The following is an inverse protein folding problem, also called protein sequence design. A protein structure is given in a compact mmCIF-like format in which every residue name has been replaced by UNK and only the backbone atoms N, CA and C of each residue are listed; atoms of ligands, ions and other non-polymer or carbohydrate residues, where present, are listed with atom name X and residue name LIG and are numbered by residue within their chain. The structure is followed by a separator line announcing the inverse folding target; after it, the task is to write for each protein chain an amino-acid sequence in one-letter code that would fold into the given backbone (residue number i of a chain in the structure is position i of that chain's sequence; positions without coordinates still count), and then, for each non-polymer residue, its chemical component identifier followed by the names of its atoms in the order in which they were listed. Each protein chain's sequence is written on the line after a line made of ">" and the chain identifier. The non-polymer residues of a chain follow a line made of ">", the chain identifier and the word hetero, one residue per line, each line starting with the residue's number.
data_IF_962349815782
#
_entry.id   IF_962349815782
#
_cell.length_a   1.000
_cell.length_b   1.000
_cell.length_c   1.000
_cell.angle_alpha   90.00
_cell.angle_beta   90.00
_cell.angle_gamma   90.00
#
_symmetry.space_group_name_H-M   'P 1'
#
loop_
_entity.id
_entity.type
_entity.pdbx_description
1 polymer ?
#
# COMPACT_ATOMS: atom_id res chain seq x y z
N UNK A 1 4.40 -29.80 33.18
CA UNK A 1 3.76 -29.33 32.10
C UNK A 1 2.75 -27.96 32.80
N UNK A 2 3.11 -26.69 32.12
CA UNK A 2 1.92 -25.60 32.12
C UNK A 2 1.59 -24.50 31.20
N UNK A 3 0.48 -24.41 30.52
CA UNK A 3 -0.50 -24.18 29.54
C UNK A 3 0.02 -22.93 29.37
N UNK A 4 0.62 -22.23 28.89
CA UNK A 4 0.54 -21.01 28.61
C UNK A 4 -0.56 -20.66 27.35
N UNK A 5 -1.38 -20.11 27.97
CA UNK A 5 -2.45 -19.84 27.60
C UNK A 5 -2.43 -18.33 26.69
N UNK A 6 -2.56 -18.76 24.70
CA UNK A 6 -2.65 -17.76 24.13
C UNK A 6 -3.16 -16.13 24.40
N UNK A 7 -2.74 -14.96 24.26
CA UNK A 7 -3.01 -13.96 24.07
C UNK A 7 -3.26 -13.49 22.79
N UNK A 8 -4.44 -12.82 22.69
CA UNK A 8 -5.03 -12.36 21.53
C UNK A 8 -4.40 -10.85 21.58
N UNK A 9 -4.11 -10.16 20.51
CA UNK A 9 -3.74 -8.57 20.34
C UNK A 9 -4.07 -7.75 20.26
N UNK A 10 -5.51 -7.37 21.03
CA UNK A 10 -6.45 -6.60 21.01
C UNK A 10 -7.07 -6.24 23.07
N UNK A 11 -6.63 -6.84 23.76
CA UNK A 11 -6.61 -6.73 25.02
C UNK A 11 -5.17 -5.62 26.15
N UNK A 12 -5.95 -4.65 25.93
CA UNK A 12 -5.35 -3.70 27.19
C UNK A 12 -5.91 -4.23 28.30
N UNK A 13 -4.22 -4.61 29.71
CA UNK A 13 -5.05 -4.40 30.72
C UNK A 13 -5.02 -3.47 31.13
N UNK A 14 -6.15 -2.58 31.73
CA UNK A 14 -6.06 -1.29 33.03
C UNK A 14 -5.86 -2.06 34.29
N UNK A 15 -4.32 -2.15 34.78
CA UNK A 15 -4.29 -2.09 35.72
C UNK A 15 -4.42 -0.82 36.85
N UNK A 16 -6.19 -0.58 37.39
CA UNK A 16 -6.33 0.40 38.36
C UNK A 16 -7.24 -0.19 39.37
N UNK A 17 -6.51 -0.46 40.59
CA UNK A 17 -7.31 -0.50 41.78
C UNK A 17 -7.54 0.24 42.38
N UNK A 18 -8.91 0.49 42.92
CA UNK A 18 -9.46 1.01 44.58
C UNK A 18 -8.86 2.54 44.76
N UNK A 19 -9.60 3.39 44.11
CA UNK A 19 -10.22 4.74 44.42
C UNK A 19 -11.68 5.27 44.77
N UNK A 20 -12.18 4.87 46.19
CA UNK A 20 -13.41 5.05 46.79
C UNK A 20 -13.71 6.34 46.76
N UNK A 21 -14.02 7.55 45.92
CA UNK A 21 -15.17 8.34 45.70
C UNK A 21 -16.35 8.41 46.02
N UNK A 22 -16.46 8.94 47.55
CA UNK A 22 -18.03 9.24 47.91
C UNK A 22 -19.28 9.64 46.93
N UNK A 23 -20.27 8.61 47.01
CA UNK A 23 -21.11 9.57 46.01
C UNK A 23 -22.28 10.75 46.97
N UNK A 24 -21.16 11.55 45.74
CA UNK A 24 -22.07 12.90 46.12
C UNK A 24 -23.43 12.98 46.46
N UNK A 25 -23.89 13.88 47.84
CA UNK A 25 -25.12 13.93 48.07
C UNK A 25 -26.02 14.30 46.94
N UNK A 26 -27.37 13.46 47.63
CA UNK A 26 -28.41 13.49 46.50
C UNK A 26 -28.81 15.18 45.58
N UNK A 27 -28.86 15.89 46.70
CA UNK A 27 -28.63 17.21 46.65
C UNK A 27 -28.52 17.75 44.94
N UNK A 28 -26.78 17.29 45.33
CA UNK A 28 -25.90 17.40 44.25
C UNK A 28 -26.44 16.98 42.93
N UNK A 29 -26.68 15.87 42.95
CA UNK A 29 -27.08 15.05 41.75
C UNK A 29 -28.68 15.81 41.13
N UNK A 30 -29.08 16.24 42.09
CA UNK A 30 -30.96 17.06 41.37
C UNK A 30 -29.90 18.29 41.16
N UNK A 31 -28.92 18.88 41.26
CA UNK A 31 -28.68 20.36 41.06
C UNK A 31 -27.74 20.44 39.44
N UNK A 32 -27.18 18.91 39.27
CA UNK A 32 -26.27 18.94 38.33
C UNK A 32 -27.64 18.73 37.03
N UNK A 33 -28.57 17.40 37.09
CA UNK A 33 -29.37 17.32 36.40
C UNK A 33 -30.52 18.31 36.08
N UNK A 34 -30.61 19.45 36.68
CA UNK A 34 -31.25 20.55 36.52
C UNK A 34 -30.66 21.53 35.52
N UNK A 35 -29.13 21.55 35.82
CA UNK A 35 -28.35 22.65 34.86
C UNK A 35 -28.12 21.86 33.59
N UNK A 36 -28.39 20.28 33.75
CA UNK A 36 -28.19 19.77 32.34
C UNK A 36 -29.07 19.76 31.45
N UNK A 37 -30.81 19.89 32.14
CA UNK A 37 -32.22 20.07 31.09
C UNK A 37 -32.26 21.84 31.25
N UNK A 38 -31.33 22.58 31.78
CA UNK A 38 -31.56 24.11 31.54
C UNK A 38 -30.80 24.43 29.87
N UNK A 39 -29.53 23.33 30.12
CA UNK A 39 -28.51 23.36 28.38
C UNK A 39 -29.30 22.92 27.80
N UNK A 40 -29.81 21.31 28.18
CA UNK A 40 -31.03 20.88 26.75
C UNK A 40 -31.82 21.62 25.99
N UNK A 41 -32.50 22.37 26.69
CA UNK A 41 -33.93 23.02 26.95
C UNK A 41 -33.04 24.52 25.42
N UNK A 42 -31.97 25.18 26.10
CA UNK A 42 -31.17 25.94 25.76
C UNK A 42 -30.93 25.83 23.98
N UNK A 43 -30.35 24.41 23.80
CA UNK A 43 -29.68 23.72 23.07
C UNK A 43 -30.91 23.69 21.35
N UNK A 44 -32.52 23.08 22.29
CA UNK A 44 -33.13 22.97 21.42
C UNK A 44 -34.03 24.42 21.33
N UNK A 45 -33.97 25.64 22.01
CA UNK A 45 -34.61 26.65 21.40
C UNK A 45 -33.17 27.76 20.25
N UNK A 46 -31.99 26.82 20.30
CA UNK A 46 -30.89 27.13 19.35
C UNK A 46 -31.14 26.74 18.05
N UNK A 47 -31.77 25.33 18.21
CA UNK A 47 -31.99 24.71 17.03
C UNK A 47 -33.38 25.05 16.00
N UNK A 48 -34.05 25.21 17.14
CA UNK A 48 -35.80 25.78 16.72
C UNK A 48 -35.56 26.96 16.02
N UNK A 49 -34.76 28.09 16.87
CA UNK A 49 -34.29 29.24 15.67
C UNK A 49 -33.53 29.33 14.33
N UNK A 50 -32.54 28.80 14.69
CA UNK A 50 -31.83 28.56 13.25
C UNK A 50 -32.16 28.13 11.85
N UNK A 51 -33.55 26.97 12.92
CA UNK A 51 -34.45 26.71 11.96
C UNK A 51 -35.45 27.52 11.13
N UNK A 52 -35.88 28.75 11.59
CA UNK A 52 -36.52 29.51 11.20
C UNK A 52 -36.45 30.73 10.54
N UNK A 53 -34.41 31.16 10.67
CA UNK A 53 -33.50 31.87 9.87
C UNK A 53 -33.45 31.63 8.49
N UNK A 54 -33.42 30.10 8.34
CA UNK A 54 -33.66 29.17 6.79
C UNK A 54 -34.43 29.58 5.91
N UNK A 55 -35.69 29.95 6.58
CA UNK A 55 -37.06 29.96 5.60
C UNK A 55 -36.83 31.49 5.32
N UNK A 56 -36.46 32.32 5.00
CA UNK A 56 -36.73 33.98 4.87
C UNK A 56 -35.85 34.06 4.28
N UNK A 57 -35.44 33.68 2.94
CA UNK A 57 -34.45 34.30 2.28
C UNK A 57 -35.77 35.19 0.65
N UNK A 58 -35.58 36.41 0.61
CA UNK A 58 -36.03 37.31 -0.35
C UNK A 58 -35.95 36.57 -1.20
N UNK A 59 -36.92 36.50 -2.50
CA UNK A 59 -36.89 36.49 -3.83
C UNK A 59 -36.49 37.15 -4.32
N UNK A 60 -34.98 37.54 -4.34
CA UNK A 60 -34.14 38.39 -5.64
C UNK A 60 -34.49 37.30 -6.84
N UNK A 61 -35.12 38.35 -7.73
CA UNK A 61 -35.07 38.02 -9.33
C UNK A 61 -33.50 37.78 -9.58
N UNK A 62 -34.06 37.03 -10.50
CA UNK A 62 -32.21 36.01 -11.25
C UNK A 62 -31.67 37.22 -11.95
N UNK A 63 -30.68 37.75 -11.72
CA UNK A 63 -29.53 38.14 -12.30
C UNK A 63 -29.24 37.27 -13.72
N UNK A 64 -29.52 37.52 -14.98
CA UNK A 64 -28.89 36.74 -15.93
C UNK A 64 -27.88 36.07 -15.94
N UNK A 65 -27.97 34.98 -15.42
CA UNK A 65 -27.07 33.95 -15.19
C UNK A 65 -25.91 33.89 -16.54
N UNK A 66 -24.87 34.56 -16.48
CA UNK A 66 -23.81 34.51 -17.52
C UNK A 66 -23.11 33.28 -17.40
N UNK A 67 -23.97 31.90 -18.24
CA UNK A 67 -23.34 30.99 -18.85
C UNK A 67 -21.76 31.23 -19.05
N UNK A 68 -21.11 30.71 -17.76
CA UNK A 68 -19.08 30.30 -18.27
C UNK A 68 -19.94 28.77 -19.40
N UNK A 69 -19.43 28.38 -20.49
CA UNK A 69 -19.77 27.14 -20.98
C UNK A 69 -18.89 26.35 -20.08
N UNK A 70 -19.77 25.47 -19.84
CA UNK A 70 -18.97 24.35 -18.99
C UNK A 70 -18.02 23.56 -20.00
N UNK A 71 -16.54 23.96 -19.32
CA UNK A 71 -15.16 23.08 -19.90
C UNK A 71 -15.64 21.80 -19.67
N UNK A 72 -16.16 20.89 -20.78
CA UNK A 72 -15.57 19.52 -20.78
C UNK A 72 -14.43 19.63 -20.58
N UNK A 73 -14.14 18.87 -19.28
CA UNK A 73 -12.76 18.51 -18.83
C UNK A 73 -11.94 17.75 -19.96
N UNK A 74 -11.24 18.39 -20.62
CA UNK A 74 -10.66 17.60 -22.00
C UNK A 74 -10.06 16.36 -21.50
N UNK A 75 -10.85 15.35 -22.08
CA UNK A 75 -10.03 13.85 -21.35
C UNK A 75 -8.73 13.69 -21.25
N UNK A 76 -8.57 13.39 -20.02
CA UNK A 76 -7.13 13.55 -19.49
C UNK A 76 -6.12 12.12 -20.49
N UNK A 77 -5.45 12.76 -21.36
CA UNK A 77 -4.97 11.60 -22.29
C UNK A 77 -4.18 10.65 -21.39
N UNK A 78 -4.49 9.51 -21.49
CA UNK A 78 -3.61 8.61 -20.81
C UNK A 78 -2.60 8.52 -21.29
N UNK A 79 -1.59 9.30 -20.81
CA UNK A 79 -0.18 8.75 -21.15
C UNK A 79 0.68 8.06 -20.54
N UNK A 80 0.92 6.61 -21.12
CA UNK A 80 1.58 6.17 -20.46
C UNK A 80 2.78 6.00 -20.47
N UNK A 81 4.06 5.88 -19.22
CA UNK A 81 5.09 6.19 -18.51
C UNK A 81 5.81 5.26 -19.58
N UNK A 82 5.38 3.78 -19.88
CA UNK A 82 6.39 2.77 -20.91
C UNK A 82 5.95 3.39 -22.23
N UNK A 83 6.33 2.87 -23.56
CA UNK A 83 5.99 3.31 -24.78
C UNK A 83 5.33 1.55 -24.75
N UNK A 84 4.77 1.38 -26.33
CA UNK A 84 3.48 0.24 -25.98
C UNK A 84 4.37 -1.00 -27.61
N UNK A 85 5.11 -1.51 -26.45
CA UNK A 85 5.80 -2.71 -27.08
C UNK A 85 5.05 -3.48 -28.14
N UNK A 86 5.56 -4.16 -30.03
CA UNK A 86 5.23 -5.19 -30.56
C UNK A 86 4.84 -6.62 -29.16
N UNK A 87 3.70 -7.03 -29.22
CA UNK A 87 2.94 -8.21 -28.51
C UNK A 87 3.52 -9.01 -28.73
N UNK A 88 4.57 -9.57 -29.65
CA UNK A 88 5.19 -11.02 -30.33
C UNK A 88 6.69 -10.23 -30.13
N UNK A 89 7.69 -9.44 -29.52
CA UNK A 89 8.71 -9.36 -29.01
C UNK A 89 9.30 -9.98 -28.14
N UNK A 90 9.82 -9.96 -27.38
CA UNK A 90 10.41 -11.01 -26.24
C UNK A 90 10.37 -9.89 -25.52
N UNK A 91 10.23 -10.44 -24.41
CA UNK A 91 9.79 -9.45 -23.19
C UNK A 91 11.48 -8.96 -21.97
N UNK A 92 10.53 -8.09 -21.68
CA UNK A 92 11.81 -6.98 -21.27
C UNK A 92 11.50 -6.28 -19.94
N UNK A 93 12.69 -5.44 -19.56
CA UNK A 93 12.35 -4.31 -18.68
C UNK A 93 12.57 -2.98 -18.96
N UNK A 94 11.80 -2.25 -19.22
CA UNK A 94 12.25 -0.41 -20.14
C UNK A 94 12.34 0.22 -18.22
N UNK A 95 13.75 0.64 -18.65
CA UNK A 95 14.58 1.25 -17.68
C UNK A 95 13.97 2.73 -17.76
N UNK A 96 13.82 3.71 -16.74
CA UNK A 96 13.88 4.94 -17.14
C UNK A 96 14.34 5.60 -15.71
N UNK A 97 14.96 6.45 -15.75
CA UNK A 97 15.50 7.54 -14.97
C UNK A 97 15.12 8.24 -14.56
N UNK A 98 14.50 9.12 -13.30
CA UNK A 98 13.80 10.70 -13.40
C UNK A 98 13.97 10.96 -12.22
N UNK A 99 13.57 12.16 -12.13
CA UNK A 99 13.60 12.74 -10.65
C UNK A 99 12.06 13.67 -10.33
N UNK A 100 11.54 13.38 -9.47
CA UNK A 100 10.52 13.65 -8.66
C UNK A 100 10.72 14.12 -7.40
N UNK A 101 10.10 15.64 -6.95
CA UNK A 101 10.70 16.51 -5.42
C UNK A 101 12.32 16.07 -5.26
N UNK A 102 13.41 16.31 -6.12
CA UNK A 102 14.49 16.31 -5.74
C UNK A 102 14.82 14.76 -5.35
N UNK A 103 14.29 13.87 -5.67
CA UNK A 103 14.44 11.99 -5.25
C UNK A 103 14.34 11.36 -6.60
N UNK A 104 15.77 11.18 -6.65
CA UNK A 104 16.12 10.49 -8.11
C UNK A 104 15.52 8.84 -7.57
N UNK A 105 14.98 8.91 -9.03
CA UNK A 105 13.99 7.55 -8.99
C UNK A 105 14.06 7.31 -10.45
N UNK A 106 14.35 5.77 -10.25
CA UNK A 106 14.35 4.47 -11.83
C UNK A 106 12.97 3.66 -11.22
N UNK A 107 12.50 3.86 -12.44
CA UNK A 107 11.49 2.88 -13.21
C UNK A 107 11.36 1.87 -13.59
N UNK A 108 10.96 0.58 -13.39
CA UNK A 108 11.06 -0.60 -14.17
C UNK A 108 9.60 -0.90 -14.55
N UNK A 109 9.51 -1.21 -16.07
CA UNK A 109 8.39 -1.38 -16.74
C UNK A 109 8.97 -2.87 -17.72
N UNK A 110 7.98 -3.74 -16.90
CA UNK A 110 7.73 -4.72 -17.73
C UNK A 110 6.72 -5.13 -18.99
N UNK A 111 7.83 -5.68 -19.73
CA UNK A 111 6.69 -5.54 -21.35
C UNK A 111 6.90 -7.32 -21.37
N UNK A 112 5.72 -7.29 -22.55
CA UNK A 112 6.13 -8.78 -23.02
C UNK A 112 5.90 -9.84 -21.66
N UNK A 113 5.50 -9.64 -20.57
CA UNK A 113 5.91 -10.30 -19.16
C UNK A 113 4.57 -10.49 -18.03
N UNK A 114 5.05 -11.80 -17.56
CA UNK A 114 4.11 -12.29 -16.19
C UNK A 114 4.54 -12.00 -15.07
N UNK A 115 3.75 -11.76 -14.19
CA UNK A 115 4.61 -11.22 -12.99
C UNK A 115 3.92 -12.96 -12.11
N UNK A 116 5.19 -13.59 -11.44
CA UNK A 116 4.91 -14.44 -10.43
C UNK A 116 5.76 -14.24 -8.93
N UNK A 117 5.43 -14.87 -8.26
CA UNK A 117 5.87 -15.06 -7.37
C UNK A 117 7.29 -16.40 -6.80
N UNK A 118 8.30 -16.27 -6.32
CA UNK A 118 9.41 -16.75 -6.02
C UNK A 118 9.50 -17.04 -4.56
N UNK A 119 10.23 -18.85 -3.77
CA UNK A 119 10.74 -18.34 -2.30
C UNK A 119 12.16 -19.43 -2.49
N UNK A 120 12.93 -18.63 -1.84
CA UNK A 120 14.05 -18.71 -1.42
C UNK A 120 15.02 -18.36 -2.56
N UNK A 121 16.46 -19.08 -2.91
CA UNK A 121 17.31 -18.29 -3.70
C UNK A 121 16.74 -18.31 -5.35
N UNK A 122 17.17 -17.43 -5.40
CA UNK A 122 16.87 -17.03 -7.34
C UNK A 122 17.99 -17.61 -7.59
N UNK A 123 17.35 -18.47 -9.40
CA UNK A 123 18.75 -18.69 -9.94
C UNK A 123 18.57 -17.42 -11.03
N UNK A 124 20.06 -17.10 -10.99
CA UNK A 124 20.51 -16.41 -11.85
C UNK A 124 20.23 -15.97 -13.23
N UNK A 125 21.07 -17.69 -13.61
CA UNK A 125 21.33 -17.67 -14.83
C UNK A 125 19.78 -18.61 -15.63
N UNK A 126 18.61 -18.22 -14.97
CA UNK A 126 17.29 -18.64 -15.66
C UNK A 126 16.90 -17.25 -16.73
N UNK A 127 17.17 -17.83 -17.81
CA UNK A 127 16.63 -16.43 -18.74
C UNK A 127 14.95 -16.24 -18.82
N UNK A 128 14.02 -16.74 -18.35
CA UNK A 128 13.01 -16.27 -18.43
C UNK A 128 12.77 -14.92 -17.55
N UNK A 129 14.09 -14.80 -16.61
CA UNK A 129 13.49 -13.64 -15.78
C UNK A 129 14.10 -12.04 -16.37
N UNK A 130 13.06 -10.91 -16.47
CA UNK A 130 13.41 -10.02 -16.79
C UNK A 130 13.45 -8.87 -15.59
N UNK A 131 13.06 -9.80 -14.80
CA UNK A 131 13.02 -8.43 -13.48
C UNK A 131 12.82 -9.48 -11.78
N UNK A 132 13.58 -9.02 -10.78
CA UNK A 132 13.81 -9.80 -9.56
C UNK A 132 13.63 -8.48 -8.44
N UNK A 133 12.71 -8.67 -7.50
CA UNK A 133 13.25 -8.27 -6.24
C UNK A 133 12.40 -8.37 -5.21
N UNK A 134 13.59 -8.33 -4.15
CA UNK A 134 12.28 -9.37 -2.70
C UNK A 134 10.78 -8.72 -2.66
N UNK A 135 10.11 -9.49 -2.34
CA UNK A 135 8.37 -8.83 -2.12
C UNK A 135 7.86 -8.60 -0.73
N UNK A 136 8.23 -9.54 0.47
CA UNK A 136 7.48 -9.43 1.40
C UNK A 136 9.22 -9.32 2.54
N UNK A 137 8.61 -8.73 3.56
CA UNK A 137 9.55 -9.28 4.83
C UNK A 137 9.42 -10.04 5.18
N UNK A 138 10.30 -10.82 6.02
CA UNK A 138 10.70 -11.94 6.65
C UNK A 138 10.57 -11.53 8.21
N UNK A 139 10.30 -12.39 9.33
CA UNK A 139 10.05 -11.96 10.76
C UNK A 139 11.85 -12.10 10.99
N UNK A 140 12.09 -11.61 12.02
CA UNK A 140 13.43 -11.86 12.44
C UNK A 140 13.61 -13.05 13.89
N UNK A 141 12.35 -13.23 14.16
CA UNK A 141 12.67 -14.47 15.22
C UNK A 141 12.20 -15.97 14.53
N UNK A 142 11.39 -16.18 14.00
CA UNK A 142 11.06 -17.62 13.14
C UNK A 142 11.32 -17.60 12.14
N UNK A 143 11.42 -16.68 11.08
CA UNK A 143 11.64 -16.78 9.60
C UNK A 143 10.41 -16.86 8.95
N UNK A 144 9.52 -16.78 9.05
CA UNK A 144 8.23 -16.82 8.10
C UNK A 144 8.33 -15.16 7.65
N UNK A 145 7.34 -15.37 6.51
CA UNK A 145 6.80 -14.05 6.15
C UNK A 145 6.04 -13.83 6.61
N UNK A 146 6.29 -12.05 6.37
CA UNK A 146 5.07 -11.04 7.04
C UNK A 146 3.78 -10.56 6.00
N UNK A 147 2.97 -10.87 6.57
CA UNK A 147 2.07 -10.90 5.93
C UNK A 147 1.03 -11.93 5.51
N UNK A 148 0.09 -11.69 5.11
CA UNK A 148 -0.38 -12.94 3.65
C UNK A 148 0.15 -13.39 2.35
N UNK A 149 0.51 -14.55 2.08
CA UNK A 149 0.96 -15.03 1.00
C UNK A 149 0.84 -16.34 0.19
N UNK A 150 0.17 -16.30 -0.78
CA UNK A 150 -0.12 -17.24 -2.11
C UNK A 150 1.15 -17.46 -2.81
N UNK A 151 1.33 -18.86 -3.30
CA UNK A 151 2.39 -19.29 -4.20
C UNK A 151 2.08 -20.38 -5.11
N UNK A 152 1.66 -19.40 -6.56
CA UNK A 152 0.78 -20.74 -7.49
C UNK A 152 -0.15 -21.82 -6.52
N UNK A 153 -1.01 -20.98 -6.44
CA UNK A 153 -2.48 -22.12 -5.96
C UNK A 153 -2.24 -22.14 -4.25
N UNK A 154 -1.01 -21.71 -3.19
CA UNK A 154 -1.02 -22.63 -2.16
C UNK A 154 -1.00 -21.81 -1.11
N UNK A 155 -1.52 -21.15 -0.17
CA UNK A 155 -1.57 -20.57 0.77
C UNK A 155 -0.27 -21.07 1.69
N UNK A 156 1.21 -19.91 1.95
CA UNK A 156 2.46 -20.16 2.80
C UNK A 156 2.38 -19.51 3.86
N UNK A 157 0.92 -17.79 4.00
CA UNK A 157 1.04 -17.24 5.29
C UNK A 157 -0.24 -16.69 5.18
N UNK A 158 -1.17 -16.02 6.42
CA UNK A 158 -2.23 -15.68 6.32
C UNK A 158 -2.48 -14.36 7.51
N UNK A 159 -1.01 -13.95 7.00
CA UNK A 159 -1.39 -12.66 8.19
C UNK A 159 -1.91 -11.41 7.47
N UNK A 160 -2.65 -10.60 8.54
CA UNK A 160 -3.60 -9.62 8.40
C UNK A 160 -2.87 -8.17 8.59
N UNK A 161 -1.76 -8.61 9.22
CA UNK A 161 -1.20 -7.29 9.48
C UNK A 161 -0.52 -6.16 8.41
N UNK A 162 -0.59 -6.31 7.25
CA UNK A 162 -0.64 -5.35 5.98
C UNK A 162 -1.34 -4.93 5.56
N UNK A 163 -2.13 -3.71 5.04
CA UNK A 163 -3.36 -3.53 4.29
C UNK A 163 -3.40 -3.64 2.36
N UNK A 164 -1.43 -3.26 1.98
CA UNK A 164 -1.42 -3.20 0.82
C UNK A 164 -1.51 -4.61 0.27
N UNK A 165 -1.57 -4.64 -0.80
CA UNK A 165 -1.30 -6.19 -1.45
C UNK A 165 -1.18 -6.04 -2.69
N UNK A 166 -0.55 -7.34 -3.76
CA UNK A 166 -0.51 -7.45 -4.57
C UNK A 166 -1.29 -9.19 -5.09
N UNK A 167 -1.76 -8.98 -6.71
CA UNK A 167 -2.37 -10.04 -6.65
C UNK A 167 -1.92 -10.31 -8.19
N UNK A 168 -1.43 -11.74 -8.72
CA UNK A 168 -1.19 -12.48 -10.05
C UNK A 168 -1.94 -13.14 -10.32
N UNK A 169 -3.33 -13.17 -10.97
CA UNK A 169 -4.70 -13.88 -11.15
C UNK A 169 -4.59 -14.24 -12.66
N UNK A 170 -4.59 -14.81 -13.50
CA UNK A 170 -4.88 -15.37 -14.78
C UNK A 170 -4.44 -14.77 -15.78
N UNK A 171 -3.00 -13.93 -15.53
CA UNK A 171 -2.45 -13.08 -16.33
C UNK A 171 -2.84 -11.49 -15.95
N UNK A 172 -3.41 -11.82 -14.82
CA UNK A 172 -4.03 -9.90 -14.59
C UNK A 172 -3.77 -9.98 -13.48
N UNK A 173 -2.67 -8.62 -13.28
CA UNK A 173 -2.42 -8.07 -11.83
C UNK A 173 -2.92 -7.14 -11.25
N UNK A 174 -3.38 -7.26 -9.76
CA UNK A 174 -4.12 -6.23 -9.28
C UNK A 174 -3.41 -5.86 -7.84
N UNK A 175 -3.24 -4.19 -7.68
CA UNK A 175 -2.44 -3.64 -6.96
C UNK A 175 -3.44 -2.60 -5.72
N UNK A 176 -3.72 -2.96 -4.92
CA UNK A 176 -4.33 -2.02 -3.93
C UNK A 176 -4.14 -2.29 -2.51
N UNK A 177 -4.92 -1.34 -1.75
CA UNK A 177 -5.06 -1.27 -0.22
C UNK A 177 -6.54 -1.59 0.73
N UNK A 178 -6.51 -2.65 1.15
CA UNK A 178 -7.87 -3.27 1.92
C UNK A 178 -7.22 -4.74 3.07
N UNK A 179 -7.90 -3.89 4.66
CA UNK A 179 -8.51 -4.90 5.49
C UNK A 179 -8.60 -6.18 5.30
N UNK A 180 -9.02 -6.36 4.30
CA UNK A 180 -9.48 -7.92 3.51
C UNK A 180 -10.01 -7.54 1.87
N UNK A 181 -9.91 -9.05 1.38
CA UNK A 181 -9.77 -8.63 0.00
C UNK A 181 -10.19 -10.17 -0.30
N UNK A 182 -11.27 -11.06 -1.31
CA UNK A 182 -11.61 -12.03 -1.98
C UNK A 182 -10.47 -12.52 -2.77
N UNK A 183 -9.13 -11.46 -2.82
CA UNK A 183 -8.12 -11.83 -3.52
C UNK A 183 -7.28 -13.33 -3.66
N UNK A 184 -7.12 -13.06 -1.97
CA UNK A 184 -6.38 -14.32 -1.36
C UNK A 184 -6.96 -15.63 -1.78
N UNK A 185 -8.27 -15.69 -1.55
CA UNK A 185 -9.12 -17.22 -1.61
C UNK A 185 -9.05 -17.03 -3.49
N UNK A 186 -9.35 -16.34 -3.97
CA UNK A 186 -9.07 -16.36 -5.59
C UNK A 186 -7.85 -16.71 -6.31
N UNK A 187 -6.64 -16.24 -5.81
CA UNK A 187 -5.16 -16.67 -5.78
C UNK A 187 -5.33 -18.23 -5.38
N UNK A 188 -5.89 -18.63 -4.44
CA UNK A 188 -6.04 -20.06 -3.57
C UNK A 188 -6.33 -21.12 -4.90
N UNK A 189 -7.50 -20.55 -4.99
CA UNK A 189 -8.48 -21.64 -6.15
C UNK A 189 -8.24 -21.50 -7.76
N UNK A 190 -7.10 -20.89 -8.21
CA UNK A 190 -7.13 -20.21 -9.36
C UNK A 190 -5.65 -20.07 -9.80
N UNK A 191 -4.41 -21.31 -9.07
CA UNK A 191 -2.89 -21.38 -9.12
C UNK A 191 -2.64 -20.19 -9.17
N UNK A 192 -3.17 -18.86 -8.73
CA UNK A 192 -2.68 -17.70 -8.57
C UNK A 192 -1.54 -17.39 -7.35
N UNK A 193 -0.99 -15.55 -7.61
CA UNK A 193 -0.19 -15.79 -6.64
C UNK A 193 -0.63 -14.17 -5.97
N UNK A 194 -0.37 -13.93 -4.40
CA UNK A 194 -1.18 -13.02 -3.53
C UNK A 194 0.01 -12.83 -2.59
N UNK A 195 0.00 -11.16 -1.96
CA UNK A 195 1.06 -11.25 -1.16
C UNK A 195 0.86 -9.98 -0.44
N UNK A 196 0.80 -9.48 1.05
CA UNK A 196 0.74 -8.46 1.51
C UNK A 196 1.53 -7.36 1.84
N UNK A 197 1.79 -6.16 1.72
CA UNK A 197 2.33 -5.52 2.48
C UNK A 197 2.22 -3.92 2.74
N UNK A 198 3.58 -3.48 2.97
CA UNK A 198 2.85 -1.64 3.28
C UNK A 198 2.06 -1.03 2.63
N UNK A 199 1.46 -0.60 2.25
CA UNK A 199 0.74 0.32 1.55
C UNK A 199 0.96 1.73 1.17
N UNK A 200 1.87 2.53 0.20
CA UNK A 200 2.46 3.66 0.05
C UNK A 200 1.29 4.64 -0.35
N UNK A 201 0.63 4.16 -1.52
CA UNK A 201 -0.56 5.04 -2.16
C UNK A 201 -1.51 4.41 -2.57
N UNK A 202 -2.69 5.01 -1.84
CA UNK A 202 -3.96 4.75 -2.49
C UNK A 202 -4.73 5.51 -3.42
N UNK A 203 -5.74 5.46 -3.86
CA UNK A 203 -6.32 6.06 -4.99
C UNK A 203 -5.97 7.58 -5.66
N UNK A 204 -4.42 7.60 -5.46
CA UNK A 204 -3.66 9.09 -5.70
C UNK A 204 -3.13 9.55 -4.52
N UNK A 205 -3.69 9.02 -2.85
CA UNK A 205 -3.40 9.61 -2.38
C UNK A 205 -2.13 9.00 -1.41
N UNK A 206 -1.28 9.56 -0.88
CA UNK A 206 -0.27 9.09 0.10
C UNK A 206 -1.01 8.23 1.56
N UNK A 207 -0.65 7.36 1.84
CA UNK A 207 -0.94 6.50 3.42
C UNK A 207 0.92 6.45 4.26
N UNK A 208 0.44 7.14 5.68
CA UNK A 208 1.09 6.96 6.19
C UNK A 208 1.15 5.84 7.19
N UNK A 209 2.40 5.63 7.16
CA UNK A 209 2.93 4.25 7.70
C UNK A 209 4.19 4.27 9.03
N UNK A 210 4.20 3.54 9.41
CA UNK A 210 4.82 3.16 10.87
C UNK A 210 6.48 2.99 11.15
N UNK A 211 6.41 2.55 9.42
CA UNK A 211 8.76 2.74 9.74
C UNK A 211 9.29 3.91 9.73
N UNK A 212 9.75 3.45 10.35
CA UNK A 212 10.76 4.92 10.84
C UNK A 212 12.25 5.18 10.04
N UNK A 213 12.57 5.79 9.57
CA UNK A 213 14.51 5.89 9.24
C UNK A 213 14.22 6.06 7.58
N UNK A 214 15.70 6.20 7.22
CA UNK A 214 15.35 6.41 5.82
C UNK A 214 16.57 5.52 5.38
N UNK A 215 16.11 4.61 4.08
CA UNK A 215 16.65 3.98 3.16
C UNK A 215 16.39 4.04 1.56
N UNK A 216 17.27 3.20 0.84
CA UNK A 216 16.79 2.79 -0.46
C UNK A 216 15.28 2.29 -0.17
N UNK A 217 14.33 2.67 -1.30
CA UNK A 217 12.90 2.27 -1.03
C UNK A 217 12.25 1.76 -2.39
N UNK A 218 11.70 1.00 -2.39
CA UNK A 218 11.06 -0.12 -4.06
C UNK A 218 9.43 0.00 -3.76
N UNK A 219 9.13 0.00 -4.72
CA UNK A 219 7.56 0.03 -4.57
C UNK A 219 6.83 -1.23 -5.62
N UNK A 220 5.86 -1.72 -5.87
CA UNK A 220 5.30 -1.91 -7.33
C UNK A 220 4.06 -1.19 -7.22
N UNK A 221 3.76 -0.24 -8.23
CA UNK A 221 2.92 0.72 -8.76
C UNK A 221 1.68 0.13 -9.73
N UNK A 222 0.31 0.68 -9.50
CA UNK A 222 -0.08 0.89 -10.32
C UNK A 222 -0.91 2.29 -11.06
N UNK A 223 -0.24 2.41 -12.27
CA UNK A 223 -0.94 4.30 -12.46
C UNK A 223 -1.92 3.74 -13.74
N UNK A 224 -3.11 3.69 -13.48
CA UNK A 224 -4.56 3.61 -14.23
C UNK A 224 -4.10 2.32 -15.70
N UNK A 225 -3.98 1.14 -14.72
CA UNK A 225 -3.72 0.21 -15.22
C UNK A 225 -2.13 -0.49 -15.97
N UNK A 226 -1.61 0.63 -15.73
CA UNK A 226 0.01 0.33 -16.05
C UNK A 226 0.88 -0.37 -15.07
N UNK A 227 1.57 -1.65 -15.13
CA UNK A 227 2.02 -1.82 -13.56
C UNK A 227 3.52 -1.95 -14.10
N UNK A 228 4.13 -1.77 -12.94
CA UNK A 228 5.46 -0.99 -12.70
C UNK A 228 6.01 -0.73 -11.56
N UNK A 229 7.59 -1.57 -11.43
CA UNK A 229 8.27 -1.29 -9.93
C UNK A 229 9.46 0.40 -10.14
N UNK A 230 8.96 0.68 -8.60
CA UNK A 230 10.12 1.82 -9.10
C UNK A 230 11.16 1.60 -7.42
N UNK A 231 12.67 2.14 -7.92
CA UNK A 231 13.49 1.99 -6.59
C UNK A 231 13.83 3.98 -6.34
N UNK A 232 14.17 3.73 -5.54
CA UNK A 232 14.76 5.31 -4.92
C UNK A 232 16.23 5.43 -5.38
N UNK A 233 16.78 6.25 -5.83
CA UNK A 233 18.62 6.33 -6.03
C UNK A 233 19.34 7.05 -4.57
N UNK A 234 18.24 7.61 -3.83
CA UNK A 234 18.90 8.24 -2.73
C UNK A 234 18.30 7.49 -1.40
N UNK A 235 18.87 7.24 -0.30
CA UNK A 235 17.76 6.62 1.05
C UNK A 235 16.82 8.00 1.59
N UNK A 236 15.62 7.58 1.85
CA UNK A 236 14.01 8.10 1.88
C UNK A 236 13.91 7.70 2.84
N UNK A 237 12.55 8.61 3.42
CA UNK A 237 11.92 8.13 4.60
C UNK A 237 10.40 7.30 3.41
N UNK A 238 9.79 6.79 3.93
CA UNK A 238 8.57 5.98 3.67
C UNK A 238 7.42 7.18 3.26
N UNK A 239 7.20 8.32 3.73
CA UNK A 239 6.22 9.65 3.53
C UNK A 239 6.69 10.27 2.36
N UNK A 240 8.22 10.31 2.42
CA UNK A 240 8.61 11.48 0.88
C UNK A 240 8.73 10.53 -0.20
N UNK A 241 9.01 9.05 -0.18
CA UNK A 241 9.02 8.17 -1.45
C UNK A 241 7.37 8.12 -1.49
N UNK A 242 6.72 7.64 -0.81
CA UNK A 242 5.37 7.79 -0.87
C UNK A 242 4.20 8.82 -1.38
N UNK A 243 5.22 10.24 -1.30
CA UNK A 243 4.73 11.33 -1.92
C UNK A 243 5.57 11.64 -3.27
N UNK A 244 6.73 10.75 -3.34
CA UNK A 244 7.07 11.27 -5.06
C UNK A 244 5.94 10.01 -6.02
N UNK A 245 5.62 8.93 -5.11
CA UNK A 245 4.99 8.13 -6.27
C UNK A 245 3.64 8.45 -6.35
N UNK A 246 2.88 9.61 -5.35
CA UNK A 246 1.68 10.15 -5.91
C UNK A 246 1.43 11.38 -6.89
N UNK A 247 2.88 12.02 -6.91
CA UNK A 247 3.36 12.81 -7.46
C UNK A 247 3.83 12.79 -8.91
N UNK A 248 4.44 11.20 -9.25
CA UNK A 248 4.37 10.40 -10.39
C UNK A 248 3.15 10.32 -11.16
N UNK A 249 2.08 10.49 -10.45
CA UNK A 249 0.57 10.22 -10.80
C UNK A 249 -0.24 8.79 -10.30
N UNK A 250 0.71 7.72 -9.37
CA UNK A 250 0.22 6.51 -9.17
C UNK A 250 -0.42 6.43 -8.42
N UNK A 251 -1.81 5.05 -8.85
CA UNK A 251 -3.11 5.35 -8.41
C UNK A 251 -2.44 4.22 -6.98
N UNK A 252 -2.47 3.77 -7.00
CA UNK A 252 -1.86 2.36 -6.15
C UNK A 252 -0.98 2.28 -6.41
N UNK A 253 -0.08 2.02 -4.69
CA UNK A 253 1.37 1.79 -4.16
C UNK A 253 1.39 0.82 -3.15
N UNK A 254 2.58 -0.55 -3.42
CA UNK A 254 2.63 -1.21 -2.33
C UNK A 254 4.14 -1.59 -2.21
N UNK A 255 4.73 -1.27 -0.96
CA UNK A 255 5.82 -1.44 -0.94
C UNK A 255 6.78 -2.83 -1.17
N UNK A 256 7.60 -2.71 -1.72
CA UNK A 256 8.67 -4.01 -2.24
C UNK A 256 9.96 -3.96 -0.92
N UNK A 257 10.54 -4.73 -0.90
CA UNK A 257 11.99 -4.53 0.12
C UNK A 257 12.85 -4.08 -0.52
N UNK A 258 13.23 -3.10 -0.02
CA UNK A 258 14.25 -2.13 -0.49
C UNK A 258 15.76 -2.62 0.45
N UNK A 259 16.24 -1.35 0.50
CA UNK A 259 17.86 -1.04 1.44
C UNK A 259 18.55 -1.69 0.85
N UNK A 260 19.57 -2.83 1.30
CA UNK A 260 20.24 -3.45 0.64
C UNK A 260 19.76 -5.31 -0.23
N UNK A 261 18.75 -5.27 -0.13
CA UNK A 261 18.29 -6.09 -0.76
C UNK A 261 18.41 -6.82 -1.85
N UNK A 262 18.80 -7.78 -2.24
CA UNK A 262 19.68 -7.64 -3.99
C UNK A 262 17.99 -7.70 -5.06
N UNK A 263 18.37 -7.78 -5.96
CA UNK A 263 17.51 -7.68 -7.15
C UNK A 263 18.08 -7.35 -9.08
N UNK A 264 17.42 -7.14 -9.61
CA UNK A 264 18.03 -7.05 -10.77
C UNK A 264 17.01 -6.65 -11.92
N UNK A 265 16.84 -6.15 -12.76
CA UNK A 265 16.38 -6.09 -14.61
C UNK A 265 17.32 -6.40 -15.38
N UNK A 266 16.49 -7.02 -16.42
CA UNK A 266 17.06 -7.08 -18.04
C UNK A 266 16.09 -6.13 -18.81
N UNK A 267 17.24 -5.07 -19.84
CA UNK A 267 16.81 -4.21 -20.58
C UNK A 267 16.24 -5.11 -21.79
N UNK A 268 15.80 -4.25 -23.06
CA UNK A 268 15.86 -4.33 -24.31
C UNK A 268 16.95 -4.59 -24.95
N UNK A 269 18.27 -5.14 -24.85
CA UNK A 269 19.67 -5.15 -24.90
C UNK A 269 19.93 -6.35 -24.41
N UNK A 270 19.12 -7.30 -23.48
CA UNK A 270 19.29 -7.75 -22.93
C UNK A 270 20.51 -7.65 -21.89
N UNK A 271 20.95 -6.36 -21.71
CA UNK A 271 22.14 -6.08 -20.46
C UNK A 271 20.86 -5.89 -19.09
N UNK A 272 21.61 -7.36 -17.96
CA UNK A 272 21.69 -6.76 -16.56
C UNK A 272 21.84 -5.91 -16.15
N UNK A 273 20.90 -5.16 -15.12
CA UNK A 273 20.79 -3.72 -13.98
C UNK A 273 21.15 -4.25 -12.81
N UNK A 274 21.97 -4.83 -12.18
CA UNK A 274 21.80 -5.32 -10.32
C UNK A 274 21.87 -3.81 -9.54
N UNK A 275 20.59 -4.41 -8.77
CA UNK A 275 20.79 -3.49 -7.54
C UNK A 275 20.54 -4.25 -6.31
N UNK A 276 21.15 -3.39 -4.93
CA UNK A 276 21.11 -3.76 -3.78
C UNK A 276 22.46 -4.71 -3.86
N UNK A 277 22.65 -5.52 -2.78
CA UNK A 277 23.80 -6.21 -2.37
C UNK A 277 23.84 -8.09 -2.86
N UNK A 278 24.47 -8.51 -3.79
CA UNK A 278 24.26 -9.41 -4.20
C UNK A 278 24.78 -10.28 -3.11
N UNK A 279 25.95 -10.39 -2.13
CA UNK A 279 26.72 -10.83 -1.10
C UNK A 279 26.06 -10.63 0.50
N UNK A 280 25.17 -9.79 0.24
CA UNK A 280 24.29 -10.07 1.60
C UNK A 280 23.88 -11.11 2.28
N UNK A 281 23.94 -12.51 1.74
CA UNK A 281 23.43 -13.88 2.40
C UNK A 281 24.78 -14.35 2.31
N UNK A 282 25.90 -13.92 1.59
CA UNK A 282 27.10 -15.18 2.08
C UNK A 282 27.80 -15.24 3.55
N UNK A 283 28.42 -15.92 3.45
CA UNK A 283 29.34 -16.44 4.72
C UNK A 283 28.51 -16.95 5.65
N UNK A 284 28.51 -16.10 6.87
CA UNK A 284 27.91 -16.43 8.40
C UNK A 284 26.48 -15.98 8.11
N UNK A 285 25.74 -15.28 7.53
CA UNK A 285 24.61 -14.74 7.23
C UNK A 285 23.86 -15.53 5.94
N UNK A 286 23.16 -16.46 6.74
CA UNK A 286 22.12 -17.63 5.94
C UNK A 286 20.54 -16.23 5.38
N UNK A 287 20.21 -17.10 4.59
CA UNK A 287 19.34 -16.44 3.31
C UNK A 287 18.10 -17.45 4.22
N UNK A 288 16.82 -16.63 4.59
CA UNK A 288 15.91 -17.04 5.19
C UNK A 288 15.25 -17.98 4.15
N UNK A 289 14.53 -18.92 5.00
CA UNK A 289 13.89 -19.83 3.44
C UNK A 289 12.95 -19.18 3.66
N UNK A 290 12.43 -18.54 3.92
CA UNK A 290 11.04 -17.83 3.30
C UNK A 290 11.21 -16.13 2.70
N UNK A 291 12.32 -15.90 1.92
CA UNK A 291 12.68 -14.94 1.38
C UNK A 291 12.12 -15.06 0.16
N UNK A 292 11.09 -14.28 0.20
CA UNK A 292 10.18 -13.97 -1.57
C UNK A 292 10.59 -13.08 -2.68
N UNK A 293 10.20 -13.29 -3.12
CA UNK A 293 10.29 -12.38 -4.96
C UNK A 293 9.29 -12.16 -5.45
N UNK A 294 9.35 -10.65 -5.97
CA UNK A 294 8.17 -10.34 -7.17
C UNK A 294 9.19 -10.60 -8.10
N UNK A 295 8.84 -12.07 -9.09
CA UNK A 295 9.70 -11.76 -10.14
C UNK A 295 8.77 -12.08 -11.73
N UNK A 296 9.21 -10.67 -12.76
CA UNK A 296 8.26 -11.23 -13.98
C UNK A 296 9.76 -11.70 -14.87
N UNK A 297 8.83 -12.20 -15.60
CA UNK A 297 8.95 -13.83 -16.49
C UNK A 297 8.62 -13.40 -17.74
N UNK A 298 9.08 -13.96 -18.92
CA UNK A 298 9.49 -13.41 -20.71
C UNK A 298 7.56 -14.22 -20.67
N UNK A 299 6.79 -13.77 -21.45
CA UNK A 299 5.72 -14.79 -22.00
C UNK A 299 6.04 -15.51 -22.85
#
# INVERSE_FOLDING_TARGET
>A
MKELKEIRDDQIRILGEGGSKNPLPRSVWIIILSILGIALVGVILLFVTRQKEEEIQELKAPEPALFEPVREAEPILHEWIGHQPDSLAPGYTEIRDTLINDIPIRIFIPHNAELTLHIGRMNKEDKSIIYAAQAADVRADNGGIVGAFVLNGEPKAWGLSKKGYCASINGKVTIGVAENTSLFEEATMNNGYFFRQYPLVKDGQVIDNEPKGKSIRRAICDRQGEIFMVETGTTESFHDFAQALADLGVDQAVYIVGSSAYGWAVDEAGTTHEFGEDNYYTGRRRMPKNTSYVVWRRR
#
